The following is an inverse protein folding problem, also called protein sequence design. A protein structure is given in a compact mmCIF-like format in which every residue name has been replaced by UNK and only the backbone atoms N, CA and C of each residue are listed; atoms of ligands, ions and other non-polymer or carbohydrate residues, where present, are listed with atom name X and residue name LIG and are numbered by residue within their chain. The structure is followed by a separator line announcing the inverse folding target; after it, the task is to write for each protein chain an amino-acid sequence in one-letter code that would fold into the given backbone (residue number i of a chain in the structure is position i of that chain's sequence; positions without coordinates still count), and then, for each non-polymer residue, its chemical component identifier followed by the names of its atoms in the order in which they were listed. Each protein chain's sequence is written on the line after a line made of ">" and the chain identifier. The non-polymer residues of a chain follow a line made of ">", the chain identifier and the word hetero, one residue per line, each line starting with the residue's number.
data_IF_669184697165
#
_entry.id   IF_669184697165
#
_cell.length_a   1.000
_cell.length_b   1.000
_cell.length_c   1.000
_cell.angle_alpha   90.00
_cell.angle_beta   90.00
_cell.angle_gamma   90.00
#
_symmetry.space_group_name_H-M   'P 1'
#
loop_
_entity.id
_entity.type
_entity.pdbx_description
1 polymer ?
#
# COMPACT_ATOMS: atom_id res chain seq x y z
N UNK A 1 28.96 4.12 78.97
CA UNK A 1 30.17 2.97 78.17
C UNK A 1 29.11 3.24 76.89
N UNK A 2 29.38 3.74 75.59
CA UNK A 2 28.39 4.80 74.42
C UNK A 2 28.89 3.48 73.00
N UNK A 3 27.91 2.90 73.44
CA UNK A 3 27.74 1.79 71.99
C UNK A 3 27.74 2.49 70.70
N UNK A 4 28.54 2.48 70.02
CA UNK A 4 28.47 3.07 67.99
C UNK A 4 28.24 2.09 67.78
N UNK A 5 26.65 2.25 66.76
CA UNK A 5 26.21 1.45 65.87
C UNK A 5 26.48 1.92 64.04
N UNK A 6 26.72 0.56 63.99
CA UNK A 6 27.45 0.99 62.71
C UNK A 6 26.82 0.16 61.80
N UNK A 7 26.20 1.14 60.91
CA UNK A 7 24.95 1.05 59.96
C UNK A 7 26.04 0.18 58.82
N UNK A 8 25.75 -1.02 58.35
CA UNK A 8 26.74 -1.89 57.06
C UNK A 8 25.78 -1.38 55.94
N UNK A 9 25.47 -0.51 55.05
CA UNK A 9 24.77 -0.63 53.78
C UNK A 9 25.34 -1.49 52.61
N UNK A 10 24.63 -2.08 52.63
CA UNK A 10 24.81 -3.00 51.70
C UNK A 10 24.34 -2.33 50.25
N UNK A 11 25.09 -2.54 49.56
CA UNK A 11 25.09 -1.99 47.97
C UNK A 11 24.46 -2.92 47.29
N UNK A 12 23.27 -3.40 46.80
CA UNK A 12 23.03 -4.48 45.98
C UNK A 12 23.36 -4.35 44.99
N UNK A 13 24.60 -4.47 44.17
CA UNK A 13 25.08 -3.93 42.56
C UNK A 13 24.17 -5.09 41.73
N UNK A 14 22.55 -4.40 41.37
CA UNK A 14 21.95 -5.28 40.12
C UNK A 14 22.82 -5.32 38.90
N UNK A 15 23.55 -5.93 38.19
CA UNK A 15 23.68 -6.25 37.08
C UNK A 15 22.66 -5.88 36.14
N UNK A 16 22.69 -3.76 35.63
CA UNK A 16 21.95 -3.74 34.67
C UNK A 16 22.37 -4.45 33.54
N UNK A 17 21.86 -5.53 32.68
CA UNK A 17 21.92 -5.98 31.29
C UNK A 17 21.02 -4.88 30.59
N UNK A 18 21.93 -3.88 30.16
CA UNK A 18 21.36 -3.16 29.07
C UNK A 18 21.01 -4.10 28.07
N UNK A 19 19.74 -4.32 28.10
CA UNK A 19 19.22 -4.85 26.92
C UNK A 19 19.61 -3.90 25.54
N UNK A 20 20.69 -3.99 24.55
CA UNK A 20 21.28 -3.59 23.50
C UNK A 20 20.24 -3.99 22.18
N UNK A 21 19.21 -3.35 21.76
CA UNK A 21 18.51 -3.75 20.74
C UNK A 21 19.60 -3.89 19.80
N UNK A 22 19.91 -5.56 19.41
CA UNK A 22 20.63 -5.87 18.55
C UNK A 22 20.28 -5.26 17.01
N UNK A 23 21.22 -4.56 15.88
CA UNK A 23 21.13 -4.12 14.75
C UNK A 23 20.01 -4.87 13.83
N UNK A 24 18.98 -4.74 13.53
CA UNK A 24 18.21 -5.68 12.41
C UNK A 24 19.00 -5.25 11.16
N UNK A 25 19.75 -6.40 11.25
CA UNK A 25 20.63 -6.19 9.69
C UNK A 25 19.53 -6.01 8.72
N UNK A 26 18.16 -6.27 8.51
CA UNK A 26 17.68 -6.31 7.63
C UNK A 26 16.14 -6.60 8.14
N UNK A 27 15.42 -5.85 7.49
CA UNK A 27 13.59 -5.66 7.68
C UNK A 27 13.15 -6.99 7.65
N UNK A 28 12.28 -7.43 8.57
CA UNK A 28 11.47 -8.61 8.82
C UNK A 28 11.00 -8.82 7.80
N UNK A 29 11.15 -10.01 6.93
CA UNK A 29 10.11 -10.79 6.01
C UNK A 29 10.85 -10.48 4.48
N UNK A 30 10.55 -10.74 3.50
CA UNK A 30 10.88 -10.62 2.14
C UNK A 30 11.03 -9.03 1.68
N UNK A 31 11.80 -8.28 1.21
CA UNK A 31 11.86 -7.05 0.50
C UNK A 31 11.50 -7.21 -0.99
N UNK A 32 10.49 -6.97 -1.51
CA UNK A 32 9.86 -7.00 -2.45
C UNK A 32 10.56 -6.18 -3.63
N UNK A 33 10.61 -4.41 -3.05
CA UNK A 33 10.89 -3.45 -3.66
C UNK A 33 12.10 -2.77 -2.84
N UNK A 34 13.27 -1.75 -3.25
CA UNK A 34 13.86 -1.43 -2.71
C UNK A 34 14.09 0.11 -3.73
N UNK A 35 13.35 1.48 -3.38
CA UNK A 35 14.29 2.78 -3.82
C UNK A 35 15.38 2.85 -3.52
N UNK A 36 16.42 3.29 -3.28
CA UNK A 36 17.89 3.97 -2.30
C UNK A 36 17.38 5.38 -2.35
N UNK A 37 17.29 6.19 -1.34
CA UNK A 37 17.27 7.23 -0.39
C UNK A 37 17.65 8.59 -1.25
N UNK A 38 18.78 8.18 -1.70
CA UNK A 38 19.14 9.61 -3.00
C UNK A 38 18.38 9.60 -4.19
N UNK A 39 17.60 8.37 -4.54
CA UNK A 39 16.49 9.02 -5.85
C UNK A 39 15.61 10.15 -5.17
N UNK A 40 15.73 10.31 -4.16
CA UNK A 40 14.20 11.25 -3.79
C UNK A 40 12.82 10.77 -3.95
N UNK A 41 12.68 9.78 -4.28
CA UNK A 41 11.63 8.63 -4.96
C UNK A 41 11.24 7.21 -3.44
N UNK A 42 10.02 7.66 -2.81
CA UNK A 42 9.63 6.77 -2.05
C UNK A 42 8.32 5.68 -2.70
N UNK A 43 8.62 4.74 -1.90
CA UNK A 43 7.32 3.46 -2.09
C UNK A 43 6.48 4.12 -1.28
N UNK A 44 5.24 3.72 -1.04
CA UNK A 44 3.71 3.65 -0.32
C UNK A 44 2.92 3.00 -1.08
N UNK A 45 1.87 3.06 -0.34
CA UNK A 45 0.28 2.78 -0.86
C UNK A 45 0.46 0.65 -1.37
N UNK A 46 0.81 0.27 -0.59
CA UNK A 46 0.89 -1.18 -0.77
C UNK A 46 -0.26 -2.25 -0.54
N UNK A 47 -0.84 -2.85 -1.80
CA UNK A 47 -1.96 -3.85 -2.14
C UNK A 47 -1.35 -5.33 -2.21
N UNK A 48 -1.84 -5.95 -1.64
CA UNK A 48 -1.79 -7.68 -1.89
C UNK A 48 -3.04 -8.47 -2.35
N UNK A 49 -2.81 -9.14 -3.31
CA UNK A 49 -4.77 -9.98 -3.56
C UNK A 49 -3.82 -11.52 -3.49
N UNK A 50 -4.55 -12.71 -3.42
CA UNK A 50 -4.17 -13.72 -3.54
C UNK A 50 -4.97 -14.57 -4.67
N UNK A 51 -4.34 -14.83 -5.96
CA UNK A 51 -4.92 -15.44 -7.02
C UNK A 51 -5.74 -16.92 -6.92
N UNK A 52 -6.75 -17.54 -7.52
CA UNK A 52 -6.84 -18.57 -7.23
C UNK A 52 -6.15 -19.96 -7.50
N UNK A 53 -5.47 -19.38 -8.19
CA UNK A 53 -4.44 -20.51 -8.54
C UNK A 53 -3.07 -20.26 -7.29
N UNK A 54 -3.32 -19.66 -6.23
CA UNK A 54 -2.18 -19.67 -4.82
C UNK A 54 -1.30 -18.71 -5.43
N UNK A 55 -0.67 -17.90 -6.67
CA UNK A 55 -0.33 -16.83 -6.99
C UNK A 55 0.08 -15.58 -5.88
N UNK A 56 1.07 -14.88 -5.28
CA UNK A 56 0.59 -13.55 -4.94
C UNK A 56 0.73 -12.35 -6.11
N UNK A 57 -0.20 -11.22 -5.89
CA UNK A 57 0.57 -10.18 -6.38
C UNK A 57 0.18 -8.86 -5.72
N UNK A 58 1.42 -8.23 -5.66
CA UNK A 58 1.55 -6.96 -5.01
C UNK A 58 1.51 -5.84 -5.96
N UNK A 59 1.02 -5.02 -5.33
CA UNK A 59 1.14 -3.49 -6.28
C UNK A 59 1.28 -2.31 -5.18
N UNK A 60 2.52 -1.56 -5.42
CA UNK A 60 2.60 -0.42 -4.72
C UNK A 60 3.05 1.00 -5.69
N UNK A 61 2.45 2.14 -5.38
CA UNK A 61 2.64 3.70 -6.04
C UNK A 61 4.24 3.64 -5.61
N UNK A 62 4.56 4.89 -6.50
CA UNK A 62 6.03 5.69 -6.63
C UNK A 62 5.47 7.47 -6.40
N UNK A 63 5.64 7.72 -4.98
CA UNK A 63 5.92 9.22 -4.64
C UNK A 63 6.53 10.29 -4.42
N UNK A 64 7.16 11.26 -4.39
CA UNK A 64 8.22 12.15 -3.52
C UNK A 64 8.57 12.85 -5.15
N UNK A 65 9.87 13.83 -4.43
CA UNK A 65 10.29 14.68 -5.21
C UNK A 65 10.30 14.68 -6.36
N UNK A 66 10.60 13.64 -7.20
CA UNK A 66 11.00 13.11 -8.16
C UNK A 66 10.36 12.25 -8.81
N UNK A 67 9.31 11.54 -8.57
CA UNK A 67 8.09 11.17 -9.00
C UNK A 67 6.97 11.83 -10.06
N UNK A 68 6.16 11.04 -10.47
CA UNK A 68 5.01 11.73 -11.52
C UNK A 68 3.96 12.44 -10.56
N UNK A 69 3.53 11.88 -9.39
CA UNK A 69 2.57 11.44 -8.64
C UNK A 69 1.38 12.39 -9.14
N UNK A 70 1.38 13.56 -9.06
CA UNK A 70 0.79 15.00 -9.23
C UNK A 70 0.44 15.23 -10.88
N UNK A 71 1.03 14.20 -11.58
CA UNK A 71 0.89 14.55 -13.46
C UNK A 71 0.38 13.14 -13.85
N UNK A 72 0.80 12.04 -13.56
CA UNK A 72 0.01 10.45 -14.04
C UNK A 72 1.11 9.48 -12.81
N UNK A 73 0.66 9.29 -11.86
CA UNK A 73 1.46 8.77 -11.07
C UNK A 73 1.39 6.87 -11.42
N UNK A 74 2.51 6.52 -10.58
CA UNK A 74 3.18 5.20 -11.41
C UNK A 74 2.66 3.92 -10.22
N UNK A 75 2.54 3.26 -10.84
CA UNK A 75 2.00 1.78 -9.59
C UNK A 75 2.46 0.87 -10.22
N UNK A 76 3.65 0.07 -9.77
CA UNK A 76 4.07 -1.27 -9.65
C UNK A 76 3.34 -2.43 -9.44
N UNK A 77 4.02 -3.37 -10.25
CA UNK A 77 3.32 -4.67 -10.15
C UNK A 77 4.39 -5.94 -9.51
N UNK A 78 4.21 -6.53 -9.24
CA UNK A 78 4.85 -7.82 -8.73
C UNK A 78 4.34 -9.51 -8.19
N UNK A 79 4.43 -10.29 -8.75
CA UNK A 79 3.85 -11.35 -8.58
C UNK A 79 5.41 -12.66 -8.04
N UNK A 80 4.68 -13.01 -7.23
CA UNK A 80 5.22 -14.87 -5.85
C UNK A 80 4.39 -15.58 -6.60
N UNK A 81 5.21 -16.79 -7.10
CA UNK A 81 4.17 -17.72 -7.58
C UNK A 81 4.91 -19.17 -6.74
N UNK A 82 5.66 -18.53 -5.30
CA UNK A 82 6.19 -19.36 -4.08
C UNK A 82 5.90 -19.21 -2.97
N UNK A 83 4.30 -18.64 -2.42
CA UNK A 83 4.26 -18.03 -1.56
C UNK A 83 4.92 -16.87 -0.76
N UNK A 84 5.10 -15.97 -1.54
CA UNK A 84 5.92 -14.37 -1.23
C UNK A 84 7.65 -14.89 -0.70
N UNK A 85 7.91 -16.01 -1.36
CA UNK A 85 9.62 -16.24 -0.82
C UNK A 85 10.65 -15.63 -1.93
N UNK A 86 10.01 -15.35 -3.38
CA UNK A 86 10.41 -14.49 -4.00
C UNK A 86 9.17 -13.66 -4.98
N UNK A 87 10.13 -12.67 -5.67
CA UNK A 87 8.81 -11.76 -6.17
C UNK A 87 9.41 -11.02 -7.53
N UNK A 88 8.76 -11.40 -8.65
CA UNK A 88 9.15 -10.49 -9.51
C UNK A 88 8.19 -9.40 -10.22
N UNK A 89 8.87 -8.39 -10.88
CA UNK A 89 7.78 -7.36 -11.17
C UNK A 89 7.47 -7.77 -12.36
N UNK A 90 6.27 -7.79 -12.84
CA UNK A 90 5.22 -7.96 -14.08
C UNK A 90 5.26 -6.79 -14.96
N UNK A 91 4.37 -5.26 -14.38
CA UNK A 91 4.28 -4.60 -15.12
C UNK A 91 4.39 -3.38 -14.66
N UNK A 92 3.77 -2.36 -15.05
CA UNK A 92 3.60 -1.01 -14.08
C UNK A 92 2.19 -0.48 -14.93
N UNK A 93 1.62 0.43 -14.03
CA UNK A 93 0.57 1.00 -14.84
C UNK A 93 1.26 2.62 -14.60
N UNK A 94 0.77 3.26 -15.63
CA UNK A 94 0.89 5.36 -15.89
C UNK A 94 -0.43 5.25 -15.43
N UNK A 95 -0.84 6.66 -14.55
CA UNK A 95 -2.39 7.07 -14.11
C UNK A 95 -3.08 5.76 -13.51
N UNK A 96 -2.06 5.75 -11.95
CA UNK A 96 -2.73 4.78 -11.02
C UNK A 96 -1.58 4.96 -9.78
N UNK A 97 -2.96 5.27 -8.49
CA UNK A 97 -2.41 6.12 -7.12
C UNK A 97 -3.43 5.28 -6.13
N UNK A 98 -3.07 5.12 -5.10
CA UNK A 98 -3.83 5.02 -4.10
C UNK A 98 -4.99 3.77 -4.20
N UNK A 99 -4.17 2.70 -4.56
CA UNK A 99 -4.53 1.49 -5.68
C UNK A 99 -4.71 0.45 -4.54
N UNK A 100 -5.88 -0.04 -4.67
CA UNK A 100 -5.96 -1.64 -3.88
C UNK A 100 -6.24 -2.77 -4.76
N UNK A 101 -5.84 -3.68 -4.73
CA UNK A 101 -6.25 -4.82 -5.98
C UNK A 101 -7.20 -5.83 -5.31
N UNK A 102 -7.44 -6.52 -5.97
CA UNK A 102 -8.78 -7.45 -5.97
C UNK A 102 -9.10 -8.34 -7.02
N UNK A 103 -9.29 -9.58 -6.92
CA UNK A 103 -9.93 -10.58 -7.72
C UNK A 103 -11.38 -10.79 -7.59
N UNK A 104 -11.53 -10.72 -8.60
CA UNK A 104 -13.46 -11.39 -9.23
C UNK A 104 -13.86 -11.65 -10.18
N UNK A 105 -14.46 -12.71 -10.15
CA UNK A 105 -15.54 -13.12 -11.38
C UNK A 105 -14.49 -13.42 -12.54
N UNK A 106 -13.58 -13.93 -11.71
CA UNK A 106 -12.45 -14.47 -13.08
C UNK A 106 -11.00 -13.53 -13.88
N UNK A 107 -11.25 -12.32 -12.88
CA UNK A 107 -10.15 -11.14 -13.11
C UNK A 107 -9.47 -10.28 -11.82
N UNK A 108 -8.71 -10.11 -12.36
CA UNK A 108 -7.93 -9.27 -11.11
C UNK A 108 -8.05 -7.39 -11.71
N UNK A 109 -8.47 -6.84 -10.74
CA UNK A 109 -8.70 -5.64 -10.55
C UNK A 109 -7.72 -4.61 -9.66
N UNK A 110 -7.72 -3.89 -9.75
CA UNK A 110 -7.20 -2.43 -9.20
C UNK A 110 -7.94 -1.31 -9.59
N UNK A 111 -7.76 -0.94 -8.54
CA UNK A 111 -8.88 0.64 -7.88
C UNK A 111 -8.67 1.73 -7.45
N UNK A 112 -8.29 3.02 -7.80
CA UNK A 112 -7.37 3.80 -7.05
C UNK A 112 -7.87 5.12 -7.52
N UNK A 113 -6.62 6.26 -7.60
CA UNK A 113 -6.91 7.47 -8.55
C UNK A 113 -5.85 7.11 -9.66
N UNK A 114 -6.12 7.88 -10.63
CA UNK A 114 -4.73 8.33 -11.63
C UNK A 114 -3.85 9.34 -11.48
N UNK A 115 -3.68 10.34 -10.35
CA UNK A 115 -2.60 10.64 -9.47
C UNK A 115 -3.22 10.67 -8.14
N UNK A 116 -1.87 11.78 -7.34
CA UNK A 116 -2.11 12.11 -6.09
C UNK A 116 -3.67 12.47 -5.40
N UNK A 117 -4.06 13.77 -6.53
CA UNK A 117 -5.35 14.12 -5.83
C UNK A 117 -5.82 13.84 -8.02
N UNK A 118 -6.79 13.21 -7.77
CA UNK A 118 -7.22 12.83 -9.35
C UNK A 118 -8.65 11.99 -9.69
N UNK A 119 -8.79 11.74 -10.71
CA UNK A 119 -10.41 10.67 -11.20
C UNK A 119 -10.19 9.68 -10.66
N UNK A 120 -11.25 8.62 -10.36
CA UNK A 120 -11.28 7.75 -9.29
C UNK A 120 -11.26 6.67 -10.61
N UNK A 121 -10.49 5.81 -10.89
CA UNK A 121 -9.87 4.30 -12.31
C UNK A 121 -10.12 3.30 -11.30
N UNK A 122 -10.89 2.78 -11.93
CA UNK A 122 -10.49 1.17 -11.97
C UNK A 122 -9.89 0.53 -13.50
N UNK A 123 -9.45 -0.60 -13.05
CA UNK A 123 -8.35 -1.24 -14.14
C UNK A 123 -8.75 -2.80 -14.32
N UNK A 124 -8.60 -3.59 -15.14
CA UNK A 124 -8.93 -5.31 -15.15
C UNK A 124 -7.70 -5.56 -15.81
N UNK A 125 -7.63 -6.41 -15.33
CA UNK A 125 -6.21 -7.35 -16.03
C UNK A 125 -6.56 -9.25 -16.19
N UNK A 126 -7.20 -9.48 -17.53
CA UNK A 126 -7.34 -11.00 -17.73
C UNK A 126 -6.17 -12.06 -17.38
N UNK A 127 -5.03 -11.55 -17.40
CA UNK A 127 -3.83 -11.95 -17.50
C UNK A 127 -3.38 -11.71 -15.98
N UNK A 128 -3.65 -11.82 -15.29
CA UNK A 128 -3.19 -11.86 -13.86
C UNK A 128 -2.00 -10.39 -13.42
N UNK A 129 -2.16 -9.52 -14.17
CA UNK A 129 -1.69 -8.52 -13.95
C UNK A 129 -0.70 -7.81 -14.84
N UNK A 130 -0.15 -8.69 -15.79
CA UNK A 130 0.36 -8.62 -17.13
C UNK A 130 0.17 -7.42 -18.22
N UNK A 131 -0.81 -7.34 -17.91
CA UNK A 131 -1.52 -5.94 -18.97
C UNK A 131 -3.01 -5.62 -18.07
N UNK A 132 -3.28 -4.37 -18.57
CA UNK A 132 -4.29 -3.62 -17.90
C UNK A 132 -5.13 -2.76 -18.59
N UNK A 133 -6.78 -2.49 -18.80
CA UNK A 133 -7.56 -1.45 -19.79
C UNK A 133 -6.93 -0.37 -19.13
N UNK A 134 -7.36 0.40 -19.84
CA UNK A 134 -7.07 1.72 -20.08
C UNK A 134 -8.80 2.86 -19.85
N UNK A 135 -8.88 3.05 -18.57
CA UNK A 135 -9.79 4.24 -18.21
C UNK A 135 -9.94 5.09 -18.95
N UNK A 136 -11.32 5.37 -19.80
CA UNK A 136 -11.78 6.70 -20.86
C UNK A 136 -13.44 7.09 -20.24
N UNK A 137 -14.17 6.56 -19.87
CA UNK A 137 -15.47 6.44 -19.63
C UNK A 137 -16.25 5.74 -18.67
N UNK A 138 -17.44 6.08 -17.95
CA UNK A 138 -17.77 5.37 -16.42
C UNK A 138 -18.11 4.08 -17.11
N UNK A 139 -18.27 3.02 -18.36
CA UNK A 139 -18.26 1.97 -18.74
C UNK A 139 -16.82 1.48 -18.97
N UNK A 140 -15.88 2.29 -18.78
CA UNK A 140 -14.67 1.79 -19.36
C UNK A 140 -13.42 1.85 -18.00
N UNK A 141 -14.02 2.12 -17.08
CA UNK A 141 -13.10 2.31 -15.71
C UNK A 141 -12.69 3.83 -15.08
N UNK A 142 -13.84 4.75 -15.88
CA UNK A 142 -13.31 6.26 -15.30
C UNK A 142 -14.34 6.31 -14.70
N UNK A 143 -14.46 6.00 -13.12
CA UNK A 143 -15.53 5.76 -12.18
C UNK A 143 -16.48 7.15 -12.15
N UNK A 144 -15.43 8.04 -11.70
CA UNK A 144 -15.40 9.65 -11.16
C UNK A 144 -14.45 10.44 -11.68
N UNK A 145 -15.03 11.71 -12.16
CA UNK A 145 -13.79 12.93 -12.39
C UNK A 145 -13.92 13.90 -11.58
N UNK A 146 -12.68 13.77 -11.00
CA UNK A 146 -12.57 15.47 -10.15
C UNK A 146 -11.18 15.22 -9.04
N UNK A 147 -10.71 15.67 -8.03
CA UNK A 147 -10.14 15.98 -7.55
C UNK A 147 -10.19 14.12 -6.22
N UNK A 148 -10.42 13.30 -6.38
CA UNK A 148 -10.43 12.71 -5.51
C UNK A 148 -9.13 12.05 -4.62
N UNK A 149 -9.41 11.35 -3.71
CA UNK A 149 -7.98 10.94 -2.68
C UNK A 149 -8.79 9.77 -2.29
N UNK A 150 -7.31 8.52 -1.68
CA UNK A 150 -8.01 7.51 -1.12
C UNK A 150 -6.51 6.70 -0.20
N UNK A 151 -6.60 5.78 0.35
CA UNK A 151 -5.70 4.92 0.75
C UNK A 151 -6.09 3.39 0.42
N UNK A 152 -5.30 2.80 -0.05
CA UNK A 152 -5.56 1.53 -0.26
C UNK A 152 -6.30 0.40 0.77
N UNK A 153 -7.57 0.84 0.97
CA UNK A 153 -8.16 0.44 1.81
C UNK A 153 -9.26 -0.48 0.73
N UNK A 154 -9.62 -1.55 1.95
CA UNK A 154 -10.25 -2.89 1.27
C UNK A 154 -11.68 -2.33 0.32
N UNK A 155 -11.64 -3.46 -0.66
CA UNK A 155 -13.48 -3.24 -1.23
C UNK A 155 -13.56 -4.30 -0.52
N UNK A 156 -15.22 -3.27 -0.47
CA UNK A 156 -16.47 -4.74 0.36
C UNK A 156 -17.62 -5.06 -0.60
N UNK A 157 -17.87 -6.47 -0.73
CA UNK A 157 -18.48 -6.92 -1.46
C UNK A 157 -19.57 -7.17 -1.27
N UNK A 158 -20.87 -6.64 -1.39
CA UNK A 158 -21.93 -6.91 -0.33
C UNK A 158 -23.64 -6.64 -1.55
N UNK A 159 -24.45 -7.60 -1.73
CA UNK A 159 -25.27 -7.59 -2.34
C UNK A 159 -25.39 -7.41 -3.88
N UNK A 160 -24.27 -8.39 -4.63
CA UNK A 160 -23.90 -8.11 -6.10
C UNK A 160 -23.15 -6.69 -6.00
N UNK A 161 -22.65 -5.89 -5.20
CA UNK A 161 -22.22 -4.73 -5.53
C UNK A 161 -20.57 -4.65 -5.01
N UNK A 162 -19.59 -3.47 -5.38
CA UNK A 162 -18.50 -3.54 -5.00
C UNK A 162 -18.68 -2.12 -4.00
N UNK A 163 -18.13 -2.01 -3.14
CA UNK A 163 -18.41 -0.90 -2.47
C UNK A 163 -16.80 -0.40 -1.93
N UNK A 164 -16.61 0.86 -2.41
CA UNK A 164 -15.29 1.87 -1.86
C UNK A 164 -15.60 2.60 -1.40
N UNK A 165 -14.69 3.55 -0.18
CA UNK A 165 -14.75 4.61 0.23
C UNK A 165 -13.60 5.33 -0.34
N UNK A 166 -13.66 6.70 -0.41
CA UNK A 166 -12.92 7.90 -1.39
C UNK A 166 -13.17 8.89 -0.76
N UNK A 167 -12.02 9.86 -0.81
CA UNK A 167 -11.96 11.44 -0.32
C UNK A 167 -12.56 12.26 -1.64
N UNK A 168 -13.34 13.33 -1.09
CA UNK A 168 -13.23 14.01 -2.64
C UNK A 168 -12.60 15.42 -1.94
N UNK A 169 -11.42 15.59 -1.96
CA UNK A 169 -10.52 17.13 -1.89
C UNK A 169 -11.56 17.93 -2.44
N UNK A 170 -12.69 18.98 -1.64
CA UNK A 170 -12.85 20.39 -1.82
C UNK A 170 -11.75 21.03 -0.68
N UNK A 171 -11.30 22.34 -1.41
CA UNK A 171 -10.52 22.92 -0.62
C UNK A 171 -10.42 23.44 0.82
N UNK A 172 -11.88 23.19 1.30
CA UNK A 172 -12.32 23.76 2.31
C UNK A 172 -13.08 22.67 3.43
N UNK A 173 -13.46 21.29 3.04
CA UNK A 173 -13.60 20.42 3.86
C UNK A 173 -13.68 18.94 3.13
N UNK A 174 -13.21 18.29 3.62
CA UNK A 174 -13.05 16.56 3.24
C UNK A 174 -14.25 15.80 3.35
N UNK A 175 -15.34 15.53 2.71
CA UNK A 175 -16.38 14.66 2.69
C UNK A 175 -15.42 12.99 2.27
N UNK A 176 -16.06 12.34 2.81
CA UNK A 176 -16.29 10.97 2.78
C UNK A 176 -17.21 10.66 2.19
N UNK A 177 -17.54 9.85 1.39
CA UNK A 177 -18.37 9.38 0.48
C UNK A 177 -18.20 7.97 -0.21
N UNK A 178 -19.09 6.80 -0.05
CA UNK A 178 -19.18 5.70 -0.12
C UNK A 178 -19.65 5.54 -1.29
N UNK A 179 -19.23 4.71 -2.45
CA UNK A 179 -20.19 4.75 -3.94
C UNK A 179 -20.08 3.52 -3.85
N UNK A 180 -21.21 2.84 -4.29
CA UNK A 180 -21.49 1.48 -4.79
C UNK A 180 -21.27 1.36 -6.15
N UNK A 181 -20.60 0.64 -6.79
CA UNK A 181 -20.17 -0.13 -8.32
C UNK A 181 -21.15 -1.36 -8.61
N UNK A 182 -22.09 -1.20 -9.44
CA UNK A 182 -23.13 -2.14 -9.58
C UNK A 182 -22.62 -2.74 -11.00
#
# INVERSE_FOLDING_TARGET
>A
MKMKYIYLLLILVFPLKVLRAQPVDSPPGVVINHIPANLDRFIGSPSICILPDGNYIVSHDEFGPTSTEFKSAITRIYVSVDKGKSWKRISQINGQFWSTLFYLNGALYIIGTNKHHGNLVLRRSDDYGKTWTIPYDGKNGLLLEGEYHTAPTPVLFHKGRIWRAVEYDVITVSFTSAWALS
#
